data_IF_207529555469
#
_entry.id   IF_207529555469
#
_cell.length_a   1.000
_cell.length_b   1.000
_cell.length_c   1.000
_cell.angle_alpha   90.00
_cell.angle_beta   90.00
_cell.angle_gamma   90.00
#
_symmetry.space_group_name_H-M   'P 1'
#
loop_
_entity.id
_entity.type
_entity.pdbx_description
1 polymer ?
#
# COMPACT_ATOMS: atom_id res chain seq x y z
N UNK A 1 -6.39 11.42 9.82
CA UNK A 1 -7.87 11.71 8.86
C UNK A 1 -7.55 12.84 7.71
N UNK A 2 -7.60 12.46 6.51
CA UNK A 2 -7.86 12.72 4.74
C UNK A 2 -8.52 13.80 4.83
N UNK A 3 -8.61 14.92 6.03
CA UNK A 3 -9.05 16.12 5.77
C UNK A 3 -8.34 17.79 4.63
N UNK A 4 -7.27 17.12 3.90
CA UNK A 4 -6.54 17.77 3.70
C UNK A 4 -7.48 18.52 1.89
N UNK A 5 -8.05 16.98 1.44
CA UNK A 5 -8.42 17.28 0.26
C UNK A 5 -9.90 18.07 0.35
N UNK A 6 -10.15 18.24 1.05
CA UNK A 6 -11.71 18.99 1.80
C UNK A 6 -12.75 18.29 1.00
N UNK A 7 -12.67 17.00 0.87
CA UNK A 7 -14.14 16.53 0.57
C UNK A 7 -14.62 15.64 1.89
N UNK A 8 -16.24 15.29 1.46
CA UNK A 8 -16.40 14.56 2.52
C UNK A 8 -16.63 13.00 1.96
N UNK A 9 -15.58 12.49 1.33
CA UNK A 9 -15.43 11.40 1.05
C UNK A 9 -14.31 10.53 1.69
N UNK A 10 -14.01 9.91 1.74
CA UNK A 10 -12.65 8.57 2.90
C UNK A 10 -12.05 8.88 1.33
N UNK A 11 -10.81 9.31 1.85
CA UNK A 11 -9.43 8.84 0.44
C UNK A 11 -9.65 8.14 -0.34
N UNK A 12 -9.40 6.68 -0.02
CA UNK A 12 -10.08 5.50 -1.40
C UNK A 12 -11.18 5.72 -2.10
N UNK A 13 -12.33 6.47 -1.74
CA UNK A 13 -13.24 6.51 -2.79
C UNK A 13 -13.39 7.88 -3.79
N UNK A 14 -12.06 8.75 -3.63
CA UNK A 14 -11.90 9.88 -4.72
C UNK A 14 -11.91 9.47 -5.83
N UNK A 15 -12.42 9.93 -6.81
CA UNK A 15 -12.85 9.97 -8.22
C UNK A 15 -11.45 10.30 -8.93
N UNK A 16 -11.16 9.44 -9.69
CA UNK A 16 -10.10 9.48 -10.80
C UNK A 16 -10.49 10.20 -12.36
N UNK A 17 -9.65 10.54 -12.98
CA UNK A 17 -10.11 10.87 -14.16
C UNK A 17 -10.73 10.25 -15.01
N UNK A 18 -10.67 8.86 -14.91
CA UNK A 18 -11.49 7.57 -15.76
C UNK A 18 -12.96 7.33 -15.21
N UNK A 19 -13.03 7.75 -13.82
CA UNK A 19 -14.17 7.23 -13.50
C UNK A 19 -14.12 6.63 -12.89
N UNK A 20 -13.09 5.76 -11.89
CA UNK A 20 -12.98 4.99 -11.18
C UNK A 20 -12.94 5.76 -10.13
N UNK A 21 -12.74 5.05 -8.50
CA UNK A 21 -12.15 5.46 -7.13
C UNK A 21 -10.48 5.18 -7.71
N UNK A 22 -9.57 5.96 -6.24
CA UNK A 22 -8.70 4.83 -6.03
C UNK A 22 -8.80 3.61 -5.65
N UNK A 23 -9.14 2.91 -4.69
CA UNK A 23 -9.99 1.97 -5.12
C UNK A 23 -10.14 1.02 -5.75
N UNK A 24 -10.81 1.72 -6.52
CA UNK A 24 -11.44 0.72 -7.62
C UNK A 24 -10.54 0.32 -8.58
N UNK A 25 -9.48 1.27 -8.78
CA UNK A 25 -8.26 0.95 -9.22
C UNK A 25 -7.20 0.07 -8.91
N UNK A 26 -7.00 0.26 -7.92
CA UNK A 26 -6.01 -0.91 -6.82
C UNK A 26 -6.79 -2.02 -7.14
N UNK A 27 -8.31 -1.89 -6.86
CA UNK A 27 -8.83 -3.44 -7.02
C UNK A 27 -9.11 -3.77 -8.61
N UNK A 28 -9.08 -3.27 -9.83
CA UNK A 28 -9.04 -3.83 -10.70
C UNK A 28 -7.89 -4.21 -11.43
N UNK A 29 -6.38 -3.62 -10.62
CA UNK A 29 -4.97 -4.33 -10.64
C UNK A 29 -4.76 -5.67 -9.97
N UNK A 30 -5.29 -5.43 -9.25
CA UNK A 30 -5.65 -6.56 -7.79
C UNK A 30 -5.93 -7.91 -8.93
N UNK A 31 -7.25 -7.92 -9.02
CA UNK A 31 -7.82 -8.79 -10.54
C UNK A 31 -7.24 -9.41 -11.27
N UNK A 32 -6.92 -8.43 -12.01
CA UNK A 32 -6.09 -8.40 -13.62
C UNK A 32 -4.89 -9.36 -13.21
N UNK A 33 -4.22 -8.99 -12.28
CA UNK A 33 -2.68 -10.53 -12.17
C UNK A 33 -3.05 -11.59 -11.11
N UNK A 34 -3.88 -10.97 -9.84
CA UNK A 34 -3.72 -12.44 -8.91
C UNK A 34 -5.20 -13.01 -9.46
N UNK A 35 -6.32 -12.86 -10.29
CA UNK A 35 -7.21 -13.43 -10.53
C UNK A 35 -8.46 -12.74 -9.40
N UNK A 36 -9.84 -13.21 -10.04
CA UNK A 36 -10.99 -12.45 -9.67
C UNK A 36 -11.60 -12.98 -8.52
N UNK A 37 -10.84 -14.39 -7.81
CA UNK A 37 -11.29 -14.88 -6.86
C UNK A 37 -9.70 -14.64 -5.83
N UNK A 38 -9.57 -13.85 -5.65
CA UNK A 38 -8.57 -13.45 -4.85
C UNK A 38 -9.00 -12.27 -3.94
N UNK A 39 -9.27 -12.59 -2.55
CA UNK A 39 -9.25 -12.64 -1.29
C UNK A 39 -8.82 -11.20 -0.65
N UNK A 40 -9.96 -9.87 -0.99
CA UNK A 40 -9.50 -8.99 -0.57
C UNK A 40 -9.83 -8.18 0.15
N UNK A 41 -9.12 -7.80 1.66
CA UNK A 41 -9.44 -7.25 2.70
C UNK A 41 -9.41 -5.72 3.02
N UNK A 42 -10.45 -4.84 2.99
CA UNK A 42 -10.61 -3.85 3.35
C UNK A 42 -10.31 -3.00 5.23
N UNK A 43 -9.53 -2.51 5.33
CA UNK A 43 -9.45 -1.86 6.64
C UNK A 43 -10.36 -0.55 7.28
N UNK A 44 -11.53 -0.81 7.49
CA UNK A 44 -12.01 0.24 7.46
C UNK A 44 -12.65 1.14 9.02
N UNK A 45 -12.81 2.20 8.88
CA UNK A 45 -13.54 3.29 10.14
C UNK A 45 -13.85 4.07 9.76
N UNK A 46 -12.91 5.73 9.60
CA UNK A 46 -13.91 6.41 8.82
C UNK A 46 -14.91 6.33 7.94
N UNK A 47 -16.30 6.69 7.89
CA UNK A 47 -17.25 6.61 7.39
C UNK A 47 -17.56 5.09 6.09
N UNK A 48 -17.01 3.85 7.34
CA UNK A 48 -17.25 2.63 6.72
C UNK A 48 -17.86 2.16 6.00
N UNK A 49 -19.46 2.52 6.28
CA UNK A 49 -20.38 2.38 5.08
C UNK A 49 -20.52 2.87 4.19
N UNK A 50 -19.82 4.22 3.60
CA UNK A 50 -19.94 4.57 2.42
C UNK A 50 -18.45 3.55 1.73
N UNK A 51 -17.45 2.95 2.01
CA UNK A 51 -16.52 2.01 1.63
C UNK A 51 -17.14 0.87 1.51
N UNK A 52 -17.70 0.25 2.18
CA UNK A 52 -18.64 -0.95 2.11
C UNK A 52 -19.69 -1.07 1.06
N UNK A 53 -20.46 0.07 0.58
CA UNK A 53 -21.62 0.30 -0.10
C UNK A 53 -20.82 0.51 -1.39
N UNK A 54 -19.90 1.08 -1.69
CA UNK A 54 -19.08 1.34 -2.68
C UNK A 54 -18.34 0.13 -3.64
N UNK A 55 -17.85 -0.74 -2.36
CA UNK A 55 -17.34 -1.79 -2.60
C UNK A 55 -18.09 -3.24 -1.90
N UNK A 56 -19.09 -4.00 -2.25
CA UNK A 56 -19.79 -4.08 -1.45
C UNK A 56 -19.44 -5.66 -1.43
N UNK A 57 -18.34 -6.79 -2.70
CA UNK A 57 -18.01 -7.81 -2.72
C UNK A 57 -16.84 -8.21 -2.05
N UNK A 58 -16.16 -7.15 -0.85
CA UNK A 58 -14.86 -7.42 -0.52
C UNK A 58 -15.30 -7.87 0.77
N UNK A 59 -14.21 -8.37 1.31
CA UNK A 59 -14.12 -8.63 3.51
C UNK A 59 -14.04 -7.03 3.64
N UNK A 60 -14.32 -6.96 5.38
CA UNK A 60 -14.10 -6.20 5.91
C UNK A 60 -13.46 -6.18 7.31
N UNK A 61 -12.41 -4.96 7.71
CA UNK A 61 -11.68 -5.08 8.92
C UNK A 61 -12.28 -4.22 9.29
N UNK A 62 -12.99 -4.01 10.81
CA UNK A 62 -13.10 -2.64 11.27
C UNK A 62 -12.13 -2.59 12.36
N UNK A 63 -11.96 -1.12 11.81
CA UNK A 63 -10.78 -0.39 13.44
C UNK A 63 -11.77 0.73 14.03
N UNK A 64 -12.58 0.28 14.85
CA UNK A 64 -12.85 0.87 16.12
C UNK A 64 -12.50 1.99 16.53
N UNK A 65 -11.11 2.55 16.52
CA UNK A 65 -10.40 3.39 17.33
C UNK A 65 -9.32 3.84 15.86
N UNK A 66 -10.38 3.87 14.86
CA UNK A 66 -9.41 4.95 13.76
C UNK A 66 -9.19 6.26 13.83
N UNK A 67 -9.77 6.90 15.09
CA UNK A 67 -9.86 8.44 15.34
C UNK A 67 -8.64 8.56 16.01
N UNK A 68 -8.06 7.58 16.93
CA UNK A 68 -6.84 7.63 17.66
C UNK A 68 -6.03 6.83 17.75
N UNK A 69 -5.81 5.52 16.59
CA UNK A 69 -4.89 5.04 16.16
C UNK A 69 -3.90 5.04 14.86
N UNK A 70 -3.40 4.56 14.38
CA UNK A 70 -2.53 4.67 12.80
C UNK A 70 -2.51 3.38 12.40
N UNK A 71 -2.14 3.48 11.07
CA UNK A 71 -1.56 2.39 10.26
C UNK A 71 -1.45 1.16 10.59
N UNK A 72 -0.43 1.09 11.90
CA UNK A 72 -0.02 0.16 12.41
C UNK A 72 -1.01 -1.21 13.10
N UNK A 73 -2.19 -0.30 13.86
CA UNK A 73 -3.12 -1.00 14.11
C UNK A 73 -3.92 -1.01 13.32
N UNK A 74 -4.27 -0.68 11.93
CA UNK A 74 -5.34 -1.32 11.25
C UNK A 74 -4.15 -2.57 10.44
N UNK A 75 -2.98 -2.38 10.39
CA UNK A 75 -2.76 -3.52 9.29
C UNK A 75 -2.73 -4.59 10.13
N UNK A 76 -2.15 -4.26 11.90
CA UNK A 76 -2.49 -5.47 12.50
C UNK A 76 -3.90 -6.22 12.25
N UNK A 77 -5.07 -5.72 13.09
CA UNK A 77 -6.46 -5.87 12.59
C UNK A 77 -6.66 -7.01 11.08
N UNK A 78 -6.07 -6.51 9.86
CA UNK A 78 -5.70 -6.86 8.68
C UNK A 78 -5.09 -8.31 9.03
N UNK A 79 -3.88 -8.06 9.20
CA UNK A 79 -3.08 -9.82 9.55
C UNK A 79 -3.92 -10.67 10.08
N UNK A 80 -4.03 -10.09 11.69
CA UNK A 80 -5.18 -11.68 12.42
C UNK A 80 -6.10 -12.16 12.19
N UNK A 81 -7.32 -11.64 10.80
CA UNK A 81 -7.93 -11.83 10.67
C UNK A 81 -7.82 -12.86 8.81
N UNK A 82 -6.57 -12.54 7.92
CA UNK A 82 -6.21 -12.74 7.07
C UNK A 82 -6.10 -14.53 6.97
N UNK A 83 -6.48 -15.15 5.89
CA UNK A 83 -6.31 -16.54 6.20
C UNK A 83 -5.00 -17.15 5.79
N UNK A 84 -4.13 -18.26 5.95
CA UNK A 84 -2.88 -18.88 6.15
C UNK A 84 -2.38 -18.02 4.68
N UNK A 85 -1.13 -18.00 4.81
CA UNK A 85 -0.33 -18.11 3.31
C UNK A 85 -0.04 -16.43 3.85
N UNK A 86 0.93 -15.82 2.62
CA UNK A 86 1.42 -14.51 3.04
C UNK A 86 0.27 -13.32 2.49
N UNK A 87 0.65 -12.24 2.65
CA UNK A 87 -0.63 -10.94 2.57
C UNK A 87 0.60 -9.64 1.95
N UNK A 88 -0.09 -9.79 0.72
CA UNK A 88 0.39 -8.05 0.01
C UNK A 88 -0.85 -6.83 0.75
N UNK A 89 -0.20 -5.94 1.48
CA UNK A 89 -1.40 -4.95 1.21
C UNK A 89 -0.75 -3.65 0.48
N UNK A 90 -1.69 -2.34 0.30
CA UNK A 90 -1.30 -1.08 0.42
C UNK A 90 -2.03 0.00 0.90
N UNK A 91 -1.69 0.97 0.84
CA UNK A 91 -2.39 1.94 1.70
C UNK A 91 -3.33 2.36 0.46
N UNK A 92 -4.40 2.73 1.15
CA UNK A 92 -5.91 3.45 0.14
C UNK A 92 -5.34 4.06 -0.46
N UNK A 93 -4.60 5.30 -0.41
CA UNK A 93 -4.78 6.59 -1.01
C UNK A 93 -3.75 6.80 -1.68
N UNK A 94 -2.70 5.51 -2.37
CA UNK A 94 -1.71 5.41 -3.46
C UNK A 94 -2.73 5.10 -4.90
N UNK A 95 -2.52 5.58 -5.70
CA UNK A 95 -2.63 5.21 -7.14
C UNK A 95 -1.30 4.97 -7.57
N UNK A 96 -1.28 3.88 -8.21
CA UNK A 96 -0.27 3.55 -9.24
C UNK A 96 -0.01 2.80 -10.66
N UNK A 97 0.69 2.57 -11.67
CA UNK A 97 0.65 1.75 -12.67
C UNK A 97 0.43 0.10 -12.22
N UNK A 98 -0.77 -0.25 -12.73
CA UNK A 98 -1.07 -1.66 -12.56
C UNK A 98 -0.33 -2.28 -12.82
N UNK A 99 1.00 -1.89 -13.63
CA UNK A 99 2.63 -2.99 -14.02
C UNK A 99 3.61 -2.79 -12.58
N UNK A 100 2.90 -2.39 -11.90
CA UNK A 100 3.49 -3.00 -10.28
C UNK A 100 3.50 -3.68 -9.83
N UNK A 101 2.21 -4.33 -10.00
CA UNK A 101 1.48 -5.55 -9.37
C UNK A 101 2.34 -6.59 -10.30
N UNK A 102 2.18 -6.91 -11.83
CA UNK A 102 3.06 -7.45 -12.29
C UNK A 102 4.65 -7.73 -11.97
N UNK A 103 4.72 -6.58 -11.58
CA UNK A 103 6.29 -6.58 -11.27
C UNK A 103 6.46 -7.40 -9.69
N UNK A 104 5.24 -7.06 -8.53
CA UNK A 104 5.48 -7.72 -7.41
C UNK A 104 4.97 -9.17 -7.58
N UNK A 105 4.29 -10.18 -8.85
CA UNK A 105 3.78 -11.12 -8.92
C UNK A 105 4.59 -12.16 -8.59
N UNK A 106 5.86 -12.14 -9.27
CA UNK A 106 6.82 -13.23 -8.77
C UNK A 106 7.60 -13.35 -7.41
N UNK A 107 7.79 -12.54 -6.97
CA UNK A 107 7.85 -12.67 -5.53
C UNK A 107 7.26 -12.78 -4.32
N UNK A 108 5.63 -12.32 -4.56
CA UNK A 108 4.40 -12.87 -4.08
C UNK A 108 4.23 -14.40 -4.58
N UNK A 109 4.44 -15.00 -5.97
CA UNK A 109 4.26 -16.25 -6.28
C UNK A 109 5.69 -17.00 -5.58
N UNK A 110 6.49 -16.60 -5.07
CA UNK A 110 7.37 -16.98 -4.12
C UNK A 110 7.44 -16.71 -2.75
N UNK A 111 7.00 -16.30 -2.37
CA UNK A 111 6.18 -16.26 -0.58
C UNK A 111 7.67 -15.45 -0.57
N UNK A 112 8.13 -14.13 -1.09
CA UNK A 112 9.15 -13.41 -0.26
C UNK A 112 8.79 -12.11 -0.34
N UNK A 113 9.22 -11.78 1.43
CA UNK A 113 8.20 -10.60 1.54
C UNK A 113 9.44 -8.99 1.25
N UNK A 114 8.67 -8.15 0.93
CA UNK A 114 9.36 -6.94 -0.10
C UNK A 114 8.68 -5.70 0.25
N UNK A 115 9.33 -4.58 0.56
CA UNK A 115 8.53 -3.34 0.37
C UNK A 115 8.98 -2.45 -1.30
N UNK A 116 7.62 -2.20 -1.88
CA UNK A 116 7.85 -1.10 -2.59
C UNK A 116 9.03 -0.50 -2.71
N UNK A 117 9.52 0.57 -2.91
CA UNK A 117 10.37 1.66 -2.97
C UNK A 117 10.76 2.30 -4.32
N UNK A 118 10.54 3.46 -4.71
CA UNK A 118 10.72 4.79 -5.57
C UNK A 118 12.33 4.88 -4.61
N UNK A 119 13.32 5.56 -6.12
CA UNK A 119 14.41 5.64 -5.87
C UNK A 119 14.80 7.31 -6.70
N UNK A 120 13.72 7.69 -7.10
CA UNK A 120 13.79 9.04 -7.95
C UNK A 120 13.61 9.83 -7.70
N UNK A 121 13.15 10.05 -6.17
CA UNK A 121 12.82 11.15 -4.85
C UNK A 121 13.21 10.47 -3.75
N UNK A 122 13.45 11.44 -3.02
CA UNK A 122 13.54 11.73 -1.58
C UNK A 122 13.04 12.81 -1.03
N UNK A 123 11.49 12.87 -0.53
CA UNK A 123 11.34 14.01 0.17
C UNK A 123 10.95 13.67 1.75
N UNK A 124 11.40 14.56 2.39
CA UNK A 124 11.37 15.00 3.91
C UNK A 124 10.77 14.23 4.78
N UNK A 125 9.15 14.58 4.45
CA UNK A 125 8.30 14.06 5.05
C UNK A 125 7.53 12.30 4.99
N UNK A 126 8.57 11.79 3.75
CA UNK A 126 7.80 10.59 3.61
C UNK A 126 8.94 9.47 4.33
N UNK A 127 8.56 8.10 4.27
CA UNK A 127 9.03 7.02 4.94
C UNK A 127 10.19 6.43 4.38
N UNK A 128 11.31 6.83 4.55
CA UNK A 128 12.61 6.62 3.77
C UNK A 128 13.47 5.03 4.37
N UNK A 129 14.32 4.73 3.53
CA UNK A 129 14.88 3.36 3.59
C UNK A 129 16.33 3.25 3.59
N UNK A 130 16.87 2.18 4.27
CA UNK A 130 18.21 1.76 4.06
C UNK A 130 18.44 0.65 3.78
N UNK A 131 19.54 -0.40 3.66
CA UNK A 131 19.63 -1.53 3.49
C UNK A 131 21.08 -1.93 4.24
N UNK A 132 21.04 -3.59 4.41
CA UNK A 132 22.14 -3.69 5.04
C UNK A 132 22.95 -4.62 3.84
N UNK A 133 23.92 -5.37 4.06
CA UNK A 133 25.36 -5.16 3.13
C UNK A 133 24.69 -6.13 2.34
N UNK A 134 23.34 -7.48 2.64
CA UNK A 134 22.59 -8.30 1.90
C UNK A 134 22.30 -7.92 0.34
N UNK A 135 21.78 -6.52 0.92
CA UNK A 135 20.83 -5.54 0.12
C UNK A 135 19.41 -5.67 0.57
N UNK A 136 19.06 -6.45 1.48
CA UNK A 136 17.43 -6.27 2.47
C UNK A 136 17.39 -5.09 3.12
N UNK A 137 16.21 -4.25 3.51
CA UNK A 137 15.52 -3.15 3.65
C UNK A 137 16.48 -3.35 5.54
N UNK A 138 16.88 -2.16 6.33
CA UNK A 138 17.80 -2.59 7.44
C UNK A 138 17.10 -1.70 8.26
N UNK A 139 16.85 -0.11 8.00
CA UNK A 139 15.53 0.73 8.36
C UNK A 139 14.86 1.24 7.43
N UNK A 140 13.33 1.55 7.97
CA UNK A 140 12.26 1.81 7.37
C UNK A 140 11.64 3.01 8.16
N UNK A 141 11.62 4.11 8.28
CA UNK A 141 11.21 5.48 8.93
C UNK A 141 11.11 6.63 8.00
N UNK A 142 10.54 7.56 8.85
CA UNK A 142 10.76 8.86 8.75
C UNK A 142 12.08 9.46 8.70
N UNK A 143 12.29 9.53 9.83
CA UNK A 143 13.36 9.91 10.68
C UNK A 143 14.72 9.45 10.16
N UNK A 144 15.15 8.42 9.19
CA UNK A 144 16.29 7.83 8.39
C UNK A 144 17.08 9.17 7.86
N UNK A 145 18.51 9.06 8.17
CA UNK A 145 18.87 9.64 7.34
C UNK A 145 19.84 9.62 6.65
N UNK A 146 20.31 9.83 4.94
CA UNK A 146 20.66 9.70 4.23
C UNK A 146 19.68 7.78 3.50
N UNK A 147 18.40 8.60 3.61
CA UNK A 147 17.82 6.84 2.64
C UNK A 147 18.31 7.35 1.30
N UNK A 148 17.80 6.04 0.45
CA UNK A 148 17.96 5.36 -0.58
C UNK A 148 16.79 5.95 -1.59
N UNK A 149 15.62 6.10 -1.11
CA UNK A 149 14.79 6.20 -1.93
C UNK A 149 13.38 6.46 -0.45
N UNK A 150 12.23 6.20 -1.19
CA UNK A 150 10.35 6.39 0.12
C UNK A 150 9.98 4.94 -0.36
N UNK A 151 9.60 4.62 0.62
CA UNK A 151 8.57 3.28 1.04
C UNK A 151 7.48 3.69 0.11
N UNK A 152 6.77 3.20 -0.71
CA UNK A 152 5.51 3.33 -1.85
C UNK A 152 4.30 3.03 -1.19
N UNK A 153 4.19 2.53 0.16
CA UNK A 153 2.81 2.25 0.85
C UNK A 153 2.12 1.01 0.23
N UNK A 154 2.75 -0.39 -0.53
CA UNK A 154 2.79 -1.85 -1.01
C UNK A 154 4.03 -2.45 -0.64
N UNK A 155 3.39 -3.42 -0.07
CA UNK A 155 4.16 -4.35 0.41
C UNK A 155 3.64 -5.72 0.54
N UNK A 156 4.31 -6.50 1.00
CA UNK A 156 4.18 -7.84 1.47
C UNK A 156 4.95 -8.55 1.97
N UNK A 157 3.88 -9.61 2.63
CA UNK A 157 4.65 -10.37 3.80
C UNK A 157 4.43 -11.87 3.23
N UNK A 158 5.57 -12.58 3.60
CA UNK A 158 5.41 -13.99 3.56
C UNK A 158 4.64 -14.55 4.40
N UNK A 159 4.31 -16.02 4.24
CA UNK A 159 3.68 -16.64 5.14
C UNK A 159 4.73 -16.93 6.34
N UNK A 160 5.74 -17.66 6.31
CA UNK A 160 6.70 -17.31 7.37
C UNK A 160 6.75 -16.55 8.48
N UNK A 161 6.59 -15.50 8.13
CA UNK A 161 7.28 -14.36 8.83
C UNK A 161 6.24 -13.62 8.93
N UNK A 162 4.82 -13.52 8.64
CA UNK A 162 3.88 -12.91 9.36
C UNK A 162 3.38 -12.92 10.58
N UNK A 163 3.27 -14.19 10.99
CA UNK A 163 3.46 -14.21 12.60
C UNK A 163 4.03 -13.56 13.83
N UNK A 164 5.73 -13.27 13.00
CA UNK A 164 6.47 -12.12 13.76
C UNK A 164 6.04 -10.67 13.28
N UNK A 165 5.92 -10.57 12.28
CA UNK A 165 5.42 -9.12 11.88
C UNK A 165 3.99 -8.70 13.13
N UNK A 166 3.18 -9.71 13.19
CA UNK A 166 1.93 -9.58 13.84
C UNK A 166 2.18 -9.31 15.54
N UNK A 167 3.22 -9.71 15.97
CA UNK A 167 3.66 -9.63 17.54
C UNK A 167 4.41 -8.37 17.44
N UNK A 168 5.59 -7.61 16.48
CA UNK A 168 5.48 -6.61 16.39
C UNK A 168 4.97 -5.33 16.16
N UNK A 169 3.73 -5.54 15.35
CA UNK A 169 2.77 -4.34 14.98
C UNK A 169 2.03 -4.57 16.52
N UNK A 170 1.62 -5.73 17.16
CA UNK A 170 1.08 -5.37 18.02
C UNK A 170 1.50 -4.50 19.96
N UNK A 171 3.23 -4.59 19.16
CA UNK A 171 3.68 -4.03 20.57
C UNK A 171 4.10 -2.69 20.10
N UNK A 172 3.64 -2.46 18.96
CA UNK A 172 3.32 -1.05 18.15
C UNK A 172 2.44 0.14 19.28
N UNK A 173 3.16 1.49 19.74
CA UNK A 173 2.31 2.34 19.82
C UNK A 173 1.11 2.88 19.15
N UNK A 174 -0.16 3.03 19.49
CA UNK A 174 -1.55 3.68 18.65
C UNK A 174 -1.08 4.48 17.48
N UNK A 175 -0.33 5.67 18.14
CA UNK A 175 0.12 6.72 17.11
C UNK A 175 1.20 5.85 15.66
N UNK A 176 1.33 4.69 15.65
CA UNK A 176 2.56 4.01 15.14
C UNK A 176 2.26 3.84 13.89
N UNK A 177 2.73 4.40 12.82
CA UNK A 177 2.68 3.88 11.23
C UNK A 177 3.18 2.01 11.30
N UNK A 178 3.04 1.85 10.58
CA UNK A 178 2.80 -0.01 10.35
C UNK A 178 4.59 0.05 10.21
N UNK A 179 4.91 0.66 9.45
CA UNK A 179 6.24 0.72 9.22
C UNK A 179 7.57 0.45 10.13
N UNK A 180 6.50 1.13 11.26
CA UNK A 180 7.27 1.00 12.41
C UNK A 180 7.31 -0.60 13.02
N UNK A 181 6.23 -1.09 12.70
CA UNK A 181 6.66 -2.52 13.50
C UNK A 181 7.17 -3.62 12.14
N UNK A 182 7.14 -2.84 11.14
CA UNK A 182 8.27 -3.47 10.35
C UNK A 182 9.83 -3.22 10.40
N UNK A 183 10.22 -2.08 10.69
CA UNK A 183 11.84 -1.89 11.13
C UNK A 183 11.73 -2.47 12.54
N UNK A 184 10.60 -2.74 13.66
CA UNK A 184 11.42 -3.49 14.62
C UNK A 184 11.55 -5.08 14.32
N UNK A 185 10.38 -5.61 13.41
CA UNK A 185 10.68 -6.88 13.15
C UNK A 185 12.03 -6.98 12.60
N UNK A 186 12.32 -6.07 11.66
CA UNK A 186 13.77 -6.56 10.56
C UNK A 186 14.56 -6.16 12.16
N UNK A 187 14.73 -5.29 12.70
CA UNK A 187 15.77 -5.04 13.91
C UNK A 187 16.36 -5.97 14.43
N UNK A 188 14.71 -6.85 15.43
CA UNK A 188 14.62 -7.53 17.05
C UNK A 188 14.70 -8.76 16.17
N UNK A 189 13.98 -9.01 14.91
CA UNK A 189 13.45 -10.30 15.08
C UNK A 189 14.30 -10.99 13.90
N UNK A 190 15.12 -10.26 12.86
CA UNK A 190 16.09 -10.56 11.83
C UNK A 190 14.89 -11.01 11.07
N UNK A 191 13.41 -10.09 10.36
CA UNK A 191 13.23 -10.43 9.17
C UNK A 191 13.69 -9.53 8.24
N UNK A 192 13.59 -10.32 6.65
CA UNK A 192 13.50 -9.35 5.76
C UNK A 192 13.07 -9.46 4.31
N UNK A 193 12.87 -8.11 4.34
CA UNK A 193 12.38 -7.52 3.35
C UNK A 193 13.13 -7.30 2.34
N UNK A 194 13.20 -7.54 0.96
CA UNK A 194 13.53 -7.06 -0.20
C UNK A 194 12.97 -5.81 -0.37
N UNK A 195 14.00 -4.70 -1.04
CA UNK A 195 13.52 -3.35 -1.62
C UNK A 195 13.13 -3.96 -3.63
N UNK A 196 11.56 -3.78 -3.45
CA UNK A 196 11.18 -3.85 -4.98
C UNK A 196 11.16 -2.47 -5.86
N UNK A 197 12.47 -1.97 -6.11
CA UNK A 197 12.39 -0.86 -6.91
C UNK A 197 11.01 -0.59 -8.15
N UNK A 198 10.58 0.46 -7.52
CA UNK A 198 9.29 0.52 -8.86
C UNK A 198 10.03 1.96 -9.59
N UNK A 199 10.50 2.24 -9.16
CA UNK A 199 10.62 3.58 -9.90
C UNK A 199 10.75 3.71 -11.31
N UNK A 200 10.64 3.07 -12.24
CA UNK A 200 10.39 3.05 -13.52
C UNK A 200 8.69 3.33 -13.57
N UNK A 201 8.16 2.82 -12.74
CA UNK A 201 6.64 3.20 -12.67
C UNK A 201 6.26 4.64 -12.04
N UNK A 202 4.94 5.00 -12.65
CA UNK A 202 4.28 6.05 -11.81
C UNK A 202 4.00 5.29 -10.04
N UNK A 203 3.71 5.95 -9.43
CA UNK A 203 2.74 5.96 -7.57
C UNK A 203 2.94 7.41 -7.53
N UNK A 204 1.79 7.49 -6.79
CA UNK A 204 1.45 8.79 -6.40
C UNK A 204 0.25 8.60 -5.30
N UNK A 205 1.47 8.94 -3.51
CA UNK A 205 0.31 9.20 -2.42
C UNK A 205 -0.72 10.69 -2.57
N UNK A 206 -2.20 10.22 -2.48
CA UNK A 206 -2.83 11.40 -2.76
C UNK A 206 -3.48 12.35 -1.43
N UNK A 207 -2.62 13.08 -1.02
CA UNK A 207 -2.79 13.65 0.13
C UNK A 207 -3.25 15.43 -0.29
N UNK A 208 -3.13 15.80 -1.31
CA UNK A 208 -3.54 17.44 -1.55
C UNK A 208 -4.23 17.08 -3.23
N UNK A 209 -4.54 18.24 -3.68
CA UNK A 209 -5.38 18.58 -4.57
C UNK A 209 -4.01 18.36 -6.20
N UNK A 210 -2.80 18.62 -5.79
CA UNK A 210 -1.93 18.64 -6.75
C UNK A 210 -1.60 17.44 -6.95
N UNK A 211 -1.95 16.06 -5.77
CA UNK A 211 -0.86 15.15 -6.12
C UNK A 211 -2.30 14.22 -6.88
N UNK A 212 -3.52 14.30 -6.83
CA UNK A 212 -4.68 14.07 -7.68
C UNK A 212 -4.15 14.39 -9.00
N UNK A 213 -3.88 15.71 -8.90
CA UNK A 213 -3.78 16.23 -10.79
C UNK A 213 -2.95 15.74 -11.18
N UNK A 214 -1.72 15.32 -10.14
CA UNK A 214 -0.60 14.58 -10.78
C UNK A 214 -1.22 12.87 -11.69
N UNK A 215 -1.37 12.73 -10.52
CA UNK A 215 -1.90 11.24 -10.72
C UNK A 215 -3.03 11.12 -11.87
N UNK A 216 -3.89 11.80 -12.05
CA UNK A 216 -4.91 12.12 -13.29
C UNK A 216 -4.31 12.39 -14.68
N UNK A 217 -3.31 13.64 -14.59
CA UNK A 217 -2.42 13.67 -15.53
C UNK A 217 -1.75 12.08 -16.32
N UNK A 218 -1.14 12.15 -15.49
CA UNK A 218 -0.31 10.36 -15.60
C UNK A 218 -1.59 9.59 -16.58
N UNK A 219 -2.69 9.07 -15.45
CA UNK A 219 -3.79 8.28 -16.21
C UNK A 219 -4.13 8.88 -17.42
N UNK A 220 -4.28 10.22 -17.99
CA UNK A 220 -4.85 10.66 -19.09
C UNK A 220 -3.70 10.29 -20.11
N UNK A 221 -2.39 10.21 -20.14
CA UNK A 221 -1.60 9.92 -21.11
C UNK A 221 -1.29 8.74 -21.17
N UNK A 222 -1.53 7.56 -20.06
CA UNK A 222 -2.00 6.50 -20.71
C UNK A 222 -3.25 5.42 -21.18
N UNK A 223 -4.23 6.52 -21.00
CA UNK A 223 -5.24 6.46 -22.20
C UNK A 223 -4.98 6.46 -23.75
N UNK A 224 -4.12 7.51 -23.79
CA UNK A 224 -3.69 8.40 -24.70
C UNK A 224 -3.15 7.07 -25.50
N UNK A 225 -2.14 6.49 -24.99
CA UNK A 225 -1.18 5.17 -25.83
C UNK A 225 -1.79 4.17 -26.17
N UNK A 226 -2.98 3.75 -25.31
CA UNK A 226 -3.71 2.53 -25.34
C UNK A 226 -4.02 2.58 -26.79
N UNK A 227 -3.57 1.63 -27.67
CA UNK A 227 -4.39 1.37 -29.13
C UNK A 227 -5.91 1.32 -28.73
N UNK A 228 -6.43 1.77 -29.42
CA UNK A 228 -8.16 1.62 -29.88
C UNK A 228 -8.35 0.22 -30.68
N UNK A 229 -7.98 -0.78 -30.41
CA UNK A 229 -7.84 -1.91 -30.73
C UNK A 229 -8.58 -2.68 -29.71
N UNK A 230 -9.68 -2.69 -30.36
CA UNK A 230 -10.94 -3.54 -29.94
C UNK A 230 -12.68 -3.38 -30.37
N UNK A 231 -12.81 -2.61 -31.44
CA UNK A 231 -13.79 -2.55 -31.75
C UNK A 231 -13.88 -3.41 -33.47
N UNK A 232 -14.02 -4.37 -33.65
CA UNK A 232 -14.24 -5.52 -35.11
C UNK A 232 -15.00 -6.55 -34.66
#
# INVERSE_FOLDING_TARGET
MGTRLGRKLPKPLTPLMDGRSIMGQQLDGVRAVFGGSTAVTAVVGYRAKAVMRAQPDLLFAFNPDFATTNTSQSLLRALRSSQPGGVLWMNGDVVFDPAVLDHAAPLVQADESFVCVDTSTVADEEVKYTLDADGFVRELSKTVVGGLGEAVGINYVAAADKPVLIEHLAACADSDYFERGMETAIQQAGLRFRPLDISRFSAVEIDFADDLARANTWLGSRAALEPLDELA
#
